data_IF_522818730355
#
_entry.id   IF_522818730355
#
_cell.length_a   1.000
_cell.length_b   1.000
_cell.length_c   1.000
_cell.angle_alpha   90.00
_cell.angle_beta   90.00
_cell.angle_gamma   90.00
#
_symmetry.space_group_name_H-M   'P 1'
#
loop_
_entity.id
_entity.type
_entity.pdbx_description
1 polymer ?
#
# COMPACT_ATOMS: atom_id res chain seq x y z
N UNK A 1 1.82 -18.55 -4.18
CA UNK A 1 1.61 -17.51 -4.84
C UNK A 1 0.13 -17.31 -5.51
N UNK A 2 -0.55 -16.14 -5.55
CA UNK A 2 -1.69 -16.04 -6.46
C UNK A 2 -1.03 -14.95 -8.00
N UNK A 3 -0.14 -14.74 -7.87
CA UNK A 3 0.73 -13.96 -9.20
C UNK A 3 2.01 -14.50 -9.33
N UNK A 4 1.87 -14.92 -10.89
CA UNK A 4 3.20 -15.84 -10.93
C UNK A 4 4.01 -14.68 -12.11
N UNK A 5 3.09 -14.13 -13.09
CA UNK A 5 3.72 -13.05 -14.06
C UNK A 5 3.72 -11.17 -13.79
N UNK A 6 4.72 -10.78 -13.98
CA UNK A 6 4.02 -9.35 -13.69
C UNK A 6 4.90 -8.70 -14.69
N UNK A 7 4.15 -7.56 -15.29
CA UNK A 7 4.52 -6.28 -15.92
C UNK A 7 5.40 -5.45 -14.95
N UNK A 8 6.24 -5.27 -14.75
CA UNK A 8 6.81 -4.14 -14.20
C UNK A 8 7.87 -2.73 -15.14
N UNK A 9 8.04 -1.86 -14.76
CA UNK A 9 9.67 -0.98 -15.57
C UNK A 9 11.01 -1.94 -15.80
N UNK A 10 10.90 -2.09 -16.82
CA UNK A 10 12.42 -2.72 -17.12
C UNK A 10 13.70 -1.87 -16.79
N UNK A 11 13.21 -0.12 -16.09
CA UNK A 11 14.38 0.13 -15.78
C UNK A 11 14.87 -0.42 -14.06
N UNK A 12 14.44 -1.13 -13.49
CA UNK A 12 14.51 -2.03 -12.72
C UNK A 12 15.70 -3.29 -12.63
N UNK A 13 15.59 -3.84 -13.89
CA UNK A 13 16.71 -5.12 -14.75
C UNK A 13 18.21 -4.22 -14.96
N UNK A 14 18.20 -3.04 -14.84
CA UNK A 14 19.39 -2.08 -15.13
C UNK A 14 19.91 -1.57 -13.70
N UNK A 15 18.79 -1.22 -12.85
CA UNK A 15 19.49 -1.09 -11.60
C UNK A 15 20.26 -2.25 -10.67
N UNK A 16 21.24 -1.96 -10.20
CA UNK A 16 22.17 -2.58 -9.13
C UNK A 16 21.50 -2.95 -7.65
N UNK A 17 20.59 -1.61 -7.05
CA UNK A 17 19.81 -1.87 -6.51
C UNK A 17 18.18 -0.71 -6.27
N UNK A 18 17.77 -1.27 -5.70
CA UNK A 18 16.47 -0.42 -5.53
C UNK A 18 15.87 0.16 -3.96
N UNK A 19 15.86 1.54 -4.03
CA UNK A 19 15.25 2.12 -2.97
C UNK A 19 13.95 2.46 -2.76
N UNK A 20 12.97 2.15 -2.10
CA UNK A 20 11.89 2.46 -1.90
C UNK A 20 11.76 3.30 -1.19
N UNK A 21 11.06 4.62 -1.53
CA UNK A 21 11.04 5.98 -0.77
C UNK A 21 9.11 6.37 -0.57
N UNK A 22 8.47 5.76 0.42
CA UNK A 22 7.29 6.26 0.44
C UNK A 22 6.38 7.16 1.52
N UNK A 23 5.46 7.51 1.45
CA UNK A 23 4.93 8.38 2.33
C UNK A 23 3.76 7.51 3.43
N UNK A 24 3.67 7.64 4.45
CA UNK A 24 2.69 7.27 5.13
C UNK A 24 1.84 7.82 5.07
N UNK A 25 0.57 7.03 4.61
CA UNK A 25 -0.97 7.49 4.47
C UNK A 25 -2.15 6.26 4.14
N UNK A 26 -3.32 6.93 4.51
CA UNK A 26 -4.40 6.29 4.33
C UNK A 26 -4.56 5.72 3.09
N UNK A 27 -5.37 4.22 2.88
CA UNK A 27 -5.41 3.84 1.67
C UNK A 27 -7.08 2.82 1.61
N UNK A 28 -8.52 3.70 0.90
CA UNK A 28 -9.95 3.42 0.91
C UNK A 28 -9.59 1.37 0.78
N UNK A 29 -9.25 0.92 -0.14
CA UNK A 29 -8.94 -0.43 -0.15
C UNK A 29 -8.26 -1.29 0.56
N UNK A 30 -6.91 -0.54 0.97
CA UNK A 30 -5.85 -1.18 2.04
C UNK A 30 -5.53 -1.01 3.24
N UNK A 31 -6.16 -0.15 3.98
CA UNK A 31 -6.08 0.66 4.96
C UNK A 31 -4.97 1.22 5.19
N UNK A 32 -3.97 1.19 4.50
CA UNK A 32 -2.67 1.95 4.41
C UNK A 32 -1.93 1.98 2.95
N UNK A 33 -1.19 3.14 3.11
CA UNK A 33 -0.25 2.47 1.58
C UNK A 33 1.18 3.00 2.81
N UNK A 34 1.85 2.79 2.32
CA UNK A 34 3.93 2.36 3.29
C UNK A 34 4.45 1.19 2.74
N UNK A 35 5.32 1.15 2.82
CA UNK A 35 6.43 0.49 2.29
C UNK A 35 6.09 -0.64 1.00
N UNK A 36 5.32 -1.91 1.63
CA UNK A 36 4.41 -2.99 1.02
C UNK A 36 4.18 -2.80 -0.35
N UNK A 37 2.76 -1.57 -0.18
CA UNK A 37 2.16 -1.31 -1.25
C UNK A 37 2.75 -0.26 -2.46
N UNK A 38 3.68 0.51 -1.88
CA UNK A 38 4.53 1.82 -2.60
C UNK A 38 5.31 0.78 -3.88
N UNK A 39 5.66 -0.54 -3.30
CA UNK A 39 6.08 -1.68 -4.89
C UNK A 39 5.34 -1.48 -5.61
N UNK A 40 4.05 -1.12 -5.54
CA UNK A 40 2.93 -1.03 -6.72
C UNK A 40 3.28 -0.47 -7.57
N UNK A 41 3.82 0.59 -7.78
CA UNK A 41 4.95 1.77 -8.15
C UNK A 41 5.57 1.46 -9.22
N UNK A 42 5.85 0.11 -9.46
CA UNK A 42 6.92 -0.11 -10.34
C UNK A 42 5.64 -1.01 -11.76
N UNK A 43 4.80 -0.90 -11.29
CA UNK A 43 3.61 -1.68 -12.35
C UNK A 43 3.05 -0.51 -13.33
N UNK A 44 3.07 -0.59 -14.72
CA UNK A 44 3.02 0.93 -15.29
C UNK A 44 1.22 1.12 -14.75
N UNK A 45 1.37 1.88 -15.59
CA UNK A 45 -0.20 2.77 -15.08
C UNK A 45 -1.25 1.74 -16.20
N UNK A 46 -1.61 1.59 -17.22
CA UNK A 46 -2.00 0.71 -17.90
C UNK A 46 -2.41 -0.53 -17.31
N UNK A 47 -1.81 -1.17 -16.98
CA UNK A 47 -1.30 -2.39 -16.16
C UNK A 47 -2.50 -2.29 -14.58
N UNK A 48 -1.70 -1.38 -13.94
CA UNK A 48 -2.94 -1.05 -12.63
C UNK A 48 -4.27 -1.39 -12.66
N UNK A 49 -4.61 -0.62 -13.83
CA UNK A 49 -6.13 -1.12 -14.05
C UNK A 49 -6.97 -2.50 -14.11
N UNK A 50 -6.28 -3.37 -14.51
CA UNK A 50 -5.95 -4.33 -15.14
C UNK A 50 -5.68 -5.38 -14.16
N UNK A 51 -4.99 -5.11 -12.93
CA UNK A 51 -4.47 -6.08 -11.62
C UNK A 51 -5.94 -5.54 -10.94
N UNK A 52 -6.04 -4.22 -10.44
CA UNK A 52 -7.09 -3.84 -10.00
C UNK A 52 -8.69 -4.75 -10.62
N UNK A 53 -8.51 -5.01 -11.42
CA UNK A 53 -9.85 -5.86 -12.27
C UNK A 53 -9.40 -7.49 -11.50
N UNK A 54 -8.62 -7.97 -11.90
CA UNK A 54 -8.36 -9.54 -11.52
C UNK A 54 -8.07 -10.00 -10.29
N UNK A 55 -7.74 -8.68 -9.41
CA UNK A 55 -7.43 -8.92 -8.40
C UNK A 55 -8.37 -7.82 -7.09
N UNK A 56 -10.21 -8.16 -7.36
CA UNK A 56 -11.17 -7.09 -6.93
C UNK A 56 -11.19 -7.33 -5.32
N UNK A 57 -10.95 -8.91 -4.70
CA UNK A 57 -10.88 -9.19 -3.31
C UNK A 57 -10.40 -8.39 -3.10
N UNK A 58 -9.75 -7.29 -1.66
CA UNK A 58 -8.65 -6.80 -0.96
C UNK A 58 -7.30 -8.13 -1.00
N UNK A 59 -8.02 -8.85 -0.24
CA UNK A 59 -6.78 -10.04 0.21
C UNK A 59 -6.03 -10.78 -0.87
N UNK A 60 -6.44 -11.27 -2.24
CA UNK A 60 -6.42 -11.65 -3.37
C UNK A 60 -5.26 -10.40 -4.11
N UNK A 61 -5.34 -9.27 -3.92
CA UNK A 61 -4.64 -7.90 -4.61
C UNK A 61 -3.76 -7.54 -3.24
N UNK A 62 -4.20 -7.74 -2.29
CA UNK A 62 -2.60 -7.74 -1.04
C UNK A 62 -1.87 -9.15 -1.60
N UNK A 63 -2.01 -10.42 -1.27
CA UNK A 63 -1.27 -11.39 -1.89
C UNK A 63 -0.25 -11.35 -3.32
N UNK A 64 -1.37 -11.06 -3.94
CA UNK A 64 -0.29 -10.31 -5.71
C UNK A 64 0.57 -9.08 -5.29
N UNK A 65 0.20 -8.08 -4.17
CA UNK A 65 1.15 -7.16 -4.06
C UNK A 65 2.54 -8.13 -3.14
N UNK A 66 2.46 -8.86 -2.53
CA UNK A 66 3.46 -9.33 -1.53
C UNK A 66 4.31 -10.44 -2.56
N UNK A 67 3.38 -10.87 -3.75
CA UNK A 67 4.14 -11.47 -4.19
C UNK A 67 5.04 -10.66 -5.40
N UNK A 68 4.35 -9.48 -5.71
CA UNK A 68 5.49 -8.56 -6.40
C UNK A 68 6.55 -8.09 -5.72
N UNK A 69 6.41 -7.92 -4.30
CA UNK A 69 7.61 -7.65 -3.60
C UNK A 69 8.80 -8.61 -3.89
N UNK A 70 8.38 -10.08 -3.54
CA UNK A 70 9.20 -10.72 -3.54
C UNK A 70 10.04 -11.19 -5.05
N UNK A 71 8.75 -10.76 -6.16
CA UNK A 71 9.72 -11.15 -7.31
C UNK A 71 10.51 -9.93 -7.47
N UNK A 72 10.55 -8.86 -7.03
CA UNK A 72 11.66 -7.47 -7.31
C UNK A 72 11.22 -7.09 -5.91
N UNK A 73 12.36 -7.48 -4.87
CA UNK A 73 12.61 -6.78 -3.97
C UNK A 73 13.45 -5.22 -4.14
N UNK A 74 12.85 -4.39 -3.25
CA UNK A 74 13.85 -3.39 -2.71
C UNK A 74 14.65 -3.71 -1.67
N UNK A 75 15.92 -3.07 -1.84
CA UNK A 75 17.13 -3.35 -0.48
C UNK A 75 17.03 -2.56 0.76
N UNK A 76 16.32 -1.67 0.29
CA UNK A 76 16.20 -0.57 1.38
C UNK A 76 14.27 -0.17 1.16
N UNK A 77 13.84 0.04 2.27
CA UNK A 77 12.87 1.20 2.30
C UNK A 77 12.82 1.83 3.43
N UNK A 78 12.13 3.40 2.58
CA UNK A 78 12.77 4.16 3.89
C UNK A 78 11.25 4.84 3.50
N UNK A 79 10.76 4.88 4.84
CA UNK A 79 8.75 6.31 4.92
C UNK A 79 8.96 7.28 5.55
N UNK A 80 8.31 8.17 4.54
CA UNK A 80 8.24 9.34 5.11
C UNK A 80 6.97 9.40 5.89
N UNK A 81 7.22 9.97 7.11
CA UNK A 81 5.96 10.06 8.25
C UNK A 81 6.59 10.92 8.99
N UNK A 82 7.05 12.07 8.26
CA UNK A 82 7.21 14.10 8.77
C UNK A 82 5.57 14.06 8.60
N UNK A 83 5.33 14.63 7.60
CA UNK A 83 4.04 14.57 7.12
C UNK A 83 3.12 13.54 6.97
N UNK A 84 2.33 12.91 7.48
CA UNK A 84 1.78 11.83 7.10
C UNK A 84 0.41 12.27 6.07
N UNK A 85 -0.57 11.55 5.73
CA UNK A 85 -1.93 12.06 4.92
C UNK A 85 -2.65 10.79 5.49
N UNK A 86 -3.71 11.51 6.26
CA UNK A 86 -5.39 11.06 6.90
C UNK A 86 -6.00 11.31 6.09
N UNK A 87 -7.15 10.23 6.62
CA UNK A 87 -9.19 11.00 5.49
C UNK A 87 -8.71 10.04 4.23
N UNK A 88 -9.89 10.56 3.44
CA UNK A 88 -9.83 9.89 2.19
C UNK A 88 -8.48 9.86 1.31
N UNK A 89 -7.20 9.27 1.66
CA UNK A 89 -6.47 8.92 1.14
C UNK A 89 -6.77 7.81 -0.44
N UNK A 90 -5.96 7.35 -1.29
CA UNK A 90 -4.38 7.67 -1.12
C UNK A 90 -4.43 9.10 -1.43
N UNK A 91 -4.96 10.03 -2.45
CA UNK A 91 -4.72 11.22 -2.98
C UNK A 91 -5.39 12.41 -2.56
N UNK A 92 -6.76 12.14 -2.11
CA UNK A 92 -7.70 13.57 -1.34
C UNK A 92 -7.76 13.20 0.04
N UNK A 93 -6.56 12.93 1.30
CA UNK A 93 -6.73 12.89 2.06
C UNK A 93 -6.13 14.36 2.42
N UNK A 94 -5.68 14.48 4.21
CA UNK A 94 -5.06 16.22 4.57
C UNK A 94 -4.01 15.44 5.21
N UNK A 95 -2.84 16.56 5.15
CA UNK A 95 -1.54 16.53 5.78
C UNK A 95 -1.70 16.20 7.44
N UNK A 96 -1.14 15.52 7.70
CA UNK A 96 -1.27 15.33 9.38
C UNK A 96 0.20 14.85 9.99
N UNK A 97 0.99 15.74 10.73
CA UNK A 97 1.67 16.19 11.09
C UNK A 97 2.40 14.51 12.07
N UNK A 98 3.58 13.92 11.96
CA UNK A 98 3.84 12.79 12.87
C UNK A 98 5.24 13.17 13.10
N UNK A 99 6.22 13.25 12.35
CA UNK A 99 7.44 14.33 12.62
C UNK A 99 8.74 13.02 12.92
N UNK A 100 8.78 11.39 12.35
CA UNK A 100 9.25 10.77 12.25
C UNK A 100 9.59 10.82 10.57
N UNK A 101 10.70 9.65 10.33
CA UNK A 101 11.23 8.84 9.18
C UNK A 101 11.58 7.26 9.71
N UNK A 102 11.00 6.49 9.20
CA UNK A 102 11.46 5.14 9.49
C UNK A 102 12.25 4.52 8.40
N UNK A 103 13.35 3.46 8.58
CA UNK A 103 13.74 2.85 7.51
C UNK A 103 14.13 1.27 8.14
N UNK A 104 13.81 0.14 6.73
CA UNK A 104 14.31 -0.76 7.26
C UNK A 104 14.42 -1.55 5.86
N UNK A 105 15.39 -2.65 5.40
CA UNK A 105 15.34 -3.62 5.13
C UNK A 105 14.11 -4.81 4.72
N UNK A 106 13.44 -4.72 5.46
CA UNK A 106 12.04 -5.30 5.90
C UNK A 106 10.90 -4.73 5.67
N UNK A 107 10.27 -4.56 4.40
CA UNK A 107 9.08 -3.67 4.73
C UNK A 107 7.92 -4.18 5.17
N UNK A 108 7.85 -5.33 5.04
CA UNK A 108 6.40 -5.87 6.05
C UNK A 108 6.69 -5.52 7.69
N UNK A 109 7.60 -5.76 8.52
CA UNK A 109 8.16 -5.55 9.16
C UNK A 109 8.12 -3.57 9.81
N UNK A 110 8.35 -2.63 8.80
CA UNK A 110 8.42 -1.44 8.66
C UNK A 110 6.80 -0.78 8.65
N UNK A 111 6.35 -1.87 7.52
CA UNK A 111 4.78 -1.42 8.09
C UNK A 111 3.84 -1.54 9.45
N UNK A 112 4.16 -2.99 9.80
CA UNK A 112 3.97 -3.23 11.15
C UNK A 112 3.54 -2.11 11.87
N UNK A 113 5.18 -1.49 12.19
CA UNK A 113 5.68 -0.31 12.87
C UNK A 113 4.48 1.27 12.76
N UNK A 114 4.79 1.31 11.31
CA UNK A 114 3.70 2.32 10.55
C UNK A 114 2.07 1.90 10.84
N UNK A 115 1.52 1.26 10.94
CA UNK A 115 -0.08 1.31 11.35
C UNK A 115 0.22 1.23 12.81
N UNK A 116 0.91 0.91 13.59
CA UNK A 116 0.81 0.75 14.99
C UNK A 116 0.99 2.63 15.05
N UNK A 117 2.02 2.93 14.71
CA UNK A 117 2.04 4.99 14.42
C UNK A 117 0.45 5.46 14.11
N UNK A 118 -0.18 4.99 13.47
CA UNK A 118 -1.90 5.73 13.16
C UNK A 118 -2.79 4.73 13.42
N UNK A 119 -2.32 4.13 14.52
CA UNK A 119 -3.86 3.31 15.36
C UNK A 119 -4.27 2.11 14.85
N UNK A 120 -4.05 1.79 13.71
CA UNK A 120 -4.64 0.30 12.78
C UNK A 120 -3.81 -1.17 13.56
N UNK A 121 -4.35 -2.25 13.60
CA UNK A 121 -3.95 -3.35 14.04
C UNK A 121 -3.41 -3.61 13.33
N UNK A 122 -1.81 -3.72 13.12
CA UNK A 122 -1.35 -5.03 12.05
C UNK A 122 -2.39 -5.68 11.25
N UNK A 123 -2.72 -6.41 11.81
CA UNK A 123 -3.37 -7.83 11.18
C UNK A 123 -4.85 -7.63 10.47
N UNK A 124 -4.91 -5.87 10.31
CA UNK A 124 -6.16 -6.10 9.81
C UNK A 124 -6.09 -5.56 8.75
N UNK A 125 -4.43 -4.88 8.35
CA UNK A 125 -4.38 -4.52 6.77
C UNK A 125 -3.79 -5.54 6.03
N UNK A 126 -4.61 -5.31 4.83
CA UNK A 126 -4.12 -6.61 4.25
C UNK A 126 -3.33 -6.87 3.26
N UNK A 127 -2.09 -5.98 3.31
CA UNK A 127 -0.70 -6.48 2.87
C UNK A 127 -0.23 -6.53 4.10
N UNK A 128 -0.24 -6.92 5.29
CA UNK A 128 0.81 -7.32 6.29
C UNK A 128 -0.03 -8.90 6.69
N UNK A 129 -1.38 -8.66 6.68
CA UNK A 129 -2.00 -10.05 6.81
C UNK A 129 -1.56 -11.13 5.71
N UNK A 130 -1.59 -10.55 4.56
CA UNK A 130 -0.84 -11.53 3.42
C UNK A 130 0.05 -11.78 3.54
N UNK A 131 1.32 -11.10 4.46
CA UNK A 131 2.80 -11.33 4.35
C UNK A 131 2.84 -12.44 5.99
N UNK A 132 1.92 -12.06 6.61
CA UNK A 132 1.46 -13.30 8.00
C UNK A 132 1.23 -14.61 7.43
N UNK A 133 0.01 -14.58 6.58
CA UNK A 133 -0.25 -15.56 6.20
C UNK A 133 1.07 -16.90 5.84
N UNK A 134 2.06 -15.70 5.18
CA UNK A 134 3.61 -16.33 4.48
C UNK A 134 4.63 -16.14 5.33
N UNK A 135 4.74 -16.18 6.66
CA UNK A 135 5.75 -16.15 7.63
C UNK A 135 6.73 -14.87 7.31
N UNK A 136 6.80 -14.50 5.89
CA UNK A 136 7.47 -12.86 5.96
C UNK A 136 7.12 -11.62 6.99
N UNK A 137 6.59 -12.10 7.89
CA UNK A 137 5.99 -11.19 9.05
C UNK A 137 5.63 -11.29 9.92
N UNK A 138 6.22 -11.00 11.52
CA UNK A 138 6.14 -11.66 13.04
C UNK A 138 4.34 -11.39 13.26
N UNK A 139 4.03 -12.12 13.98
CA UNK A 139 2.55 -11.86 14.15
C UNK A 139 2.14 -10.83 15.28
N UNK A 140 2.84 -10.61 16.11
CA UNK A 140 2.71 -9.10 17.19
C UNK A 140 3.69 -8.08 16.94
N UNK A 141 3.06 -7.37 16.55
CA UNK A 141 4.46 -5.62 16.78
C UNK A 141 5.47 -5.68 17.86
N UNK A 142 5.34 -6.08 18.72
CA UNK A 142 6.43 -6.26 20.06
C UNK A 142 7.32 -7.14 19.89
N UNK A 143 7.34 -8.44 18.72
CA UNK A 143 8.43 -8.97 17.79
C UNK A 143 9.74 -8.40 17.30
N UNK A 144 8.83 -7.49 17.05
CA UNK A 144 10.32 -5.98 16.33
C UNK A 144 11.01 -5.46 17.10
N UNK A 145 12.32 -6.07 16.90
CA UNK A 145 13.08 -5.08 17.46
C UNK A 145 13.78 -3.86 16.29
N UNK A 146 13.53 -2.81 17.23
CA UNK A 146 13.80 -1.26 16.27
C UNK A 146 15.44 -0.64 17.14
N UNK A 147 15.75 -0.08 16.45
CA UNK A 147 16.82 1.11 17.39
C UNK A 147 16.50 2.03 17.99
N UNK A 148 15.39 2.40 17.73
CA UNK A 148 14.78 3.38 18.58
C UNK A 148 13.58 3.53 18.69
N UNK A 149 12.79 3.85 19.85
CA UNK A 149 11.35 4.02 20.39
C UNK A 149 10.36 4.41 19.06
N UNK A 150 9.48 3.90 18.93
CA UNK A 150 8.28 4.34 17.53
C UNK A 150 7.03 4.78 18.49
N UNK A 151 6.78 4.69 19.77
CA UNK A 151 5.93 4.85 20.45
C UNK A 151 5.69 6.73 20.65
N UNK A 152 6.45 7.10 20.69
CA UNK A 152 6.81 8.45 21.16
C UNK A 152 6.14 9.27 19.90
N UNK A 153 5.79 8.50 18.64
CA UNK A 153 5.12 9.22 17.18
C UNK A 153 3.38 8.51 17.06
N UNK A 154 2.80 7.94 18.33
CA UNK A 154 1.77 7.51 18.17
C UNK A 154 0.56 8.16 17.60
N UNK A 155 -0.01 8.86 17.09
CA UNK A 155 -0.99 9.38 16.62
C UNK A 155 -2.43 8.85 16.41
N UNK A 156 -2.92 8.86 18.01
CA UNK A 156 -4.05 7.95 18.45
C UNK A 156 -5.35 8.61 18.22
N UNK A 157 -5.73 9.70 17.46
CA UNK A 157 -6.94 10.24 16.62
C UNK A 157 -6.74 10.60 15.17
N UNK A 158 -5.59 9.95 14.86
CA UNK A 158 -5.49 9.71 13.04
C UNK A 158 -6.24 9.17 12.48
N UNK A 159 -6.89 9.60 11.78
CA UNK A 159 -8.63 9.67 11.06
C UNK A 159 -8.17 8.37 9.81
N UNK A 160 -8.34 7.50 10.25
CA UNK A 160 -8.23 6.29 9.07
C UNK A 160 -9.86 6.23 8.62
N UNK A 161 -9.98 5.88 6.98
CA UNK A 161 -10.92 5.57 6.31
C UNK A 161 -11.83 4.95 6.76
N UNK A 162 -11.30 3.98 6.89
CA UNK A 162 -11.59 2.61 8.03
C UNK A 162 -11.50 2.16 9.20
N UNK A 163 -12.54 1.45 10.18
CA UNK A 163 -12.08 0.53 11.42
C UNK A 163 -12.12 -0.89 11.02
N UNK A 164 -10.64 -0.97 11.73
CA UNK A 164 -10.32 -2.57 11.78
C UNK A 164 -11.19 -3.50 10.92
N UNK A 165 -11.95 -3.59 11.51
CA UNK A 165 -13.60 -4.28 11.48
C UNK A 165 -13.72 -4.30 10.04
N UNK A 166 -13.80 -3.61 9.41
CA UNK A 166 -13.81 -3.33 7.57
C UNK A 166 -12.91 -3.66 6.84
N UNK A 167 -11.81 -3.57 7.19
CA UNK A 167 -10.74 -3.84 5.90
C UNK A 167 -10.13 -4.92 5.75
N UNK A 168 -11.05 -6.47 5.84
CA UNK A 168 -10.37 -7.68 5.85
C UNK A 168 -11.87 -8.12 5.35
N UNK A 169 -12.94 -7.55 5.76
CA UNK A 169 -14.56 -8.22 4.74
C UNK A 169 -14.94 -7.29 4.34
N UNK A 170 -14.40 -7.02 3.04
CA UNK A 170 -14.95 -6.03 1.88
C UNK A 170 -15.64 -7.28 0.81
N UNK A 171 -16.86 -7.33 0.62
CA UNK A 171 -17.00 -8.30 -0.63
C UNK A 171 -16.88 -7.19 -1.85
N UNK A 172 -16.23 -7.43 -2.44
CA UNK A 172 -15.67 -6.86 -3.82
C UNK A 172 -16.31 -5.54 -4.46
N UNK A 173 -15.82 -3.91 -4.03
CA UNK A 173 -16.52 -3.08 -3.61
C UNK A 173 -16.28 -2.09 -5.08
N UNK A 174 -17.61 -2.90 -5.90
CA UNK A 174 -18.21 -2.34 -7.20
C UNK A 174 -18.65 -1.08 -7.66
N UNK A 175 -18.75 -0.45 -6.15
CA UNK A 175 -18.90 1.16 -6.53
C UNK A 175 -17.56 1.62 -6.37
N UNK A 176 -16.54 1.40 -5.33
CA UNK A 176 -15.46 1.93 -6.13
C UNK A 176 -14.73 1.67 -7.47
N UNK A 177 -15.11 0.82 -8.28
CA UNK A 177 -14.84 0.50 -9.90
C UNK A 177 -15.76 1.31 -10.73
N UNK A 178 -16.69 1.47 -9.99
CA UNK A 178 -17.84 2.26 -10.96
C UNK A 178 -17.45 3.65 -11.37
N UNK A 179 -17.12 4.37 -9.94
CA UNK A 179 -16.16 5.65 -10.34
C UNK A 179 -15.16 5.81 -11.08
N UNK A 180 -13.88 4.11 -10.76
CA UNK A 180 -12.66 4.24 -11.64
C UNK A 180 -13.09 3.89 -13.04
N UNK A 181 -13.66 3.39 -13.11
CA UNK A 181 -14.61 2.77 -14.67
C UNK A 181 -15.04 4.09 -15.72
N UNK A 182 -15.75 4.68 -14.50
CA UNK A 182 -16.43 5.66 -14.99
C UNK A 182 -15.29 7.09 -15.52
N UNK A 183 -14.43 7.16 -14.34
CA UNK A 183 -13.19 8.11 -14.93
C UNK A 183 -12.32 7.63 -16.64
N UNK A 184 -12.11 6.31 -16.37
CA UNK A 184 -11.79 6.00 -17.69
C UNK A 184 -12.39 5.82 -19.20
N UNK A 185 -13.66 5.82 -18.46
CA UNK A 185 -14.71 6.04 -19.84
C UNK A 185 -14.72 7.24 -19.97
N UNK A 186 -14.88 8.39 -19.21
CA UNK A 186 -14.79 9.96 -19.61
C UNK A 186 -13.40 10.50 -19.91
N UNK A 187 -12.37 9.63 -19.42
CA UNK A 187 -10.69 10.22 -19.98
C UNK A 187 -11.17 9.78 -21.61
N UNK A 188 -11.32 8.29 -22.25
CA UNK A 188 -11.38 7.93 -23.30
C UNK A 188 -12.11 8.83 -24.05
N UNK A 189 -13.62 9.21 -23.98
CA UNK A 189 -14.20 9.84 -24.36
C UNK A 189 -13.60 11.51 -24.79
N UNK A 190 -13.32 11.98 -23.75
CA UNK A 190 -12.91 12.60 -23.61
C UNK A 190 -11.26 13.50 -24.94
N UNK A 191 -10.94 12.14 -25.45
CA UNK A 191 -9.48 11.80 -25.94
C UNK A 191 -10.07 11.82 -27.36
N UNK A 192 -11.08 11.59 -27.85
CA UNK A 192 -11.42 11.46 -29.27
C UNK A 192 -11.36 12.55 -29.99
N UNK A 193 -10.17 12.50 -31.16
CA UNK A 193 -10.27 13.86 -31.82
C UNK A 193 -11.57 13.87 -32.96
N UNK A 194 -12.00 15.19 -32.74
CA UNK A 194 -12.98 15.54 -33.93
C UNK A 194 -13.24 15.32 -35.16
N UNK A 195 -13.87 14.44 -35.28
CA UNK A 195 -14.04 13.97 -36.87
C UNK A 195 -15.01 15.07 -37.42
N UNK A 196 -13.86 15.96 -38.46
CA UNK A 196 -15.18 17.21 -38.60
C UNK A 196 -15.22 15.90 -40.49
#
# INVERSE_FOLDING_TARGET
AVAHDFKYTAYLDDADAVINCCKLKTHGMMGMTCAVKNMYGIVPGSVKSEYHYRYSNPMDFARMIVDLNLARPAQLHIVDAVVGMEGNGPTAGTPRPIGCLLASCNPYRLDMICAGIIGLPPACIPTIAAAQERALSPKEIGEITVSDPWQPYIVPDFKNIRNAENLLHQDGNAAIWGKALNRLLRAAMSSRPGVQ
#
